data_IF_283728454631
#
_entry.id   IF_283728454631
#
_cell.length_a   1.000
_cell.length_b   1.000
_cell.length_c   1.000
_cell.angle_alpha   90.00
_cell.angle_beta   90.00
_cell.angle_gamma   90.00
#
_symmetry.space_group_name_H-M   'P 1'
#
loop_
_entity.id
_entity.type
_entity.pdbx_description
1 polymer ?
#
# COMPACT_ATOMS: atom_id res chain seq x y z
N UNK A 1 -49.49 -14.48 4.64
CA UNK A 1 -48.59 -13.96 5.40
C UNK A 1 -48.39 -13.21 6.20
N UNK A 2 -48.22 -12.70 7.22
CA UNK A 2 -48.64 -11.68 8.45
C UNK A 2 -46.85 -10.26 7.80
N UNK A 3 -47.59 -9.24 7.76
CA UNK A 3 -46.70 -7.76 7.29
C UNK A 3 -45.68 -8.32 8.18
N UNK A 4 -44.11 -7.86 7.91
CA UNK A 4 -42.72 -8.26 8.88
C UNK A 4 -42.53 -6.47 8.86
N UNK A 5 -42.94 -5.49 8.07
CA UNK A 5 -42.28 -4.48 7.97
C UNK A 5 -43.60 -3.03 8.50
N UNK A 6 -42.56 -2.44 9.63
CA UNK A 6 -42.99 -1.63 9.92
C UNK A 6 -41.90 0.04 9.66
N UNK A 7 -43.27 0.99 9.83
CA UNK A 7 -42.40 2.34 8.86
C UNK A 7 -41.42 2.93 10.49
N UNK A 8 -40.71 3.29 10.38
CA UNK A 8 -39.89 4.00 11.20
C UNK A 8 -40.33 4.96 12.20
N UNK A 9 -40.04 5.21 13.75
CA UNK A 9 -40.74 6.32 14.27
C UNK A 9 -39.61 7.60 13.94
N UNK A 10 -40.54 8.54 13.19
CA UNK A 10 -40.03 9.66 13.18
C UNK A 10 -38.80 10.11 13.66
N UNK A 11 -38.76 9.99 14.84
CA UNK A 11 -37.76 10.50 15.72
C UNK A 11 -36.29 9.78 15.44
N UNK A 12 -36.64 8.21 14.85
CA UNK A 12 -35.50 7.62 14.28
C UNK A 12 -34.58 7.84 12.93
N UNK A 13 -35.78 8.04 11.96
CA UNK A 13 -35.51 8.21 10.50
C UNK A 13 -34.71 10.00 10.76
N UNK A 14 -35.26 10.60 11.50
CA UNK A 14 -34.94 12.41 11.55
C UNK A 14 -33.22 11.78 12.14
N UNK A 15 -33.03 11.24 13.18
CA UNK A 15 -31.48 10.68 13.92
C UNK A 15 -30.50 10.62 12.60
N UNK A 16 -31.23 9.76 11.87
CA UNK A 16 -30.37 8.66 11.02
C UNK A 16 -30.22 10.03 9.68
N UNK A 17 -31.23 10.94 9.47
CA UNK A 17 -30.61 11.91 8.34
C UNK A 17 -30.20 12.88 8.58
N UNK A 18 -30.20 13.49 10.15
CA UNK A 18 -29.15 14.70 10.57
C UNK A 18 -27.60 13.94 10.69
N UNK A 19 -27.59 12.67 11.04
CA UNK A 19 -26.12 12.23 10.97
C UNK A 19 -25.41 11.94 9.37
N UNK A 20 -26.00 12.26 8.34
CA UNK A 20 -25.83 12.12 7.15
C UNK A 20 -25.33 13.65 6.23
N UNK A 21 -26.05 14.53 6.76
CA UNK A 21 -25.54 16.04 6.89
C UNK A 21 -24.75 16.59 7.38
N UNK A 22 -25.06 16.20 9.02
CA UNK A 22 -23.64 17.23 9.88
C UNK A 22 -23.16 15.78 10.36
N UNK A 23 -22.15 15.38 9.85
CA UNK A 23 -20.68 14.50 10.53
C UNK A 23 -19.88 15.01 11.75
N UNK A 24 -19.42 16.09 11.40
CA UNK A 24 -18.77 16.93 12.45
C UNK A 24 -19.37 18.58 13.13
N UNK A 25 -19.10 18.98 14.23
CA UNK A 25 -19.53 20.72 14.62
C UNK A 25 -19.15 21.21 13.44
N UNK A 26 -18.34 21.66 12.72
CA UNK A 26 -17.92 22.20 11.40
C UNK A 26 -18.67 22.29 10.36
N UNK A 27 -19.61 20.98 10.27
CA UNK A 27 -21.24 21.01 9.38
C UNK A 27 -22.04 21.52 9.82
N UNK A 28 -21.82 21.86 11.50
CA UNK A 28 -23.41 22.42 11.98
C UNK A 28 -23.16 23.95 11.83
N UNK A 29 -21.86 24.17 11.61
CA UNK A 29 -21.45 25.66 11.55
C UNK A 29 -21.71 25.74 10.25
N UNK A 30 -21.43 25.13 9.54
CA UNK A 30 -21.33 25.79 7.33
C UNK A 30 -22.89 25.88 7.48
N UNK A 31 -24.11 24.85 7.89
CA UNK A 31 -25.70 24.75 7.41
C UNK A 31 -26.03 26.15 8.10
N UNK A 32 -25.54 26.60 9.72
CA UNK A 32 -26.22 27.37 10.00
C UNK A 32 -25.28 28.60 9.44
N UNK A 33 -24.26 28.82 8.96
CA UNK A 33 -24.01 30.00 7.86
C UNK A 33 -24.62 30.40 6.80
N UNK A 34 -24.91 28.96 6.13
CA UNK A 34 -25.26 28.78 4.77
C UNK A 34 -26.72 29.67 4.75
N UNK A 35 -27.39 29.34 5.86
CA UNK A 35 -28.86 30.15 6.27
C UNK A 35 -28.65 31.45 6.40
N UNK A 36 -27.83 31.50 7.38
CA UNK A 36 -27.90 33.21 7.53
C UNK A 36 -27.99 33.95 6.54
N UNK A 37 -26.42 33.78 5.18
CA UNK A 37 -26.55 34.12 4.20
C UNK A 37 -27.58 34.01 3.21
N UNK A 38 -28.31 33.49 3.13
CA UNK A 38 -29.56 33.01 2.44
C UNK A 38 -31.03 33.86 2.95
N UNK A 39 -30.79 33.91 4.12
CA UNK A 39 -31.45 35.26 5.11
C UNK A 39 -30.99 36.26 4.74
N UNK A 40 -29.71 37.08 3.80
CA UNK A 40 -29.14 38.21 3.98
C UNK A 40 -28.49 38.79 5.09
N UNK A 41 -28.20 38.03 6.12
CA UNK A 41 -27.39 38.65 6.92
C UNK A 41 -26.38 38.99 6.50
N UNK A 42 -25.75 40.48 7.16
CA UNK A 42 -25.04 41.59 6.25
C UNK A 42 -23.85 40.95 8.35
N UNK A 43 -24.23 40.55 9.16
CA UNK A 43 -23.58 40.43 10.40
C UNK A 43 -23.93 38.91 10.62
N UNK A 44 -22.67 38.23 11.30
CA UNK A 44 -23.14 36.64 11.48
C UNK A 44 -22.00 36.71 12.84
N UNK A 45 -22.10 36.45 13.86
CA UNK A 45 -21.74 36.31 15.32
C UNK A 45 -22.06 34.57 15.01
N UNK A 46 -20.32 34.05 15.14
CA UNK A 46 -20.33 32.53 15.46
C UNK A 46 -19.36 31.80 16.88
N UNK A 47 -20.12 31.53 17.81
CA UNK A 47 -19.52 31.47 18.93
C UNK A 47 -19.64 29.93 19.56
N UNK A 48 -18.51 29.36 19.87
CA UNK A 48 -17.92 28.10 19.86
C UNK A 48 -17.23 27.66 21.63
N UNK A 49 -17.96 26.30 22.14
CA UNK A 49 -17.37 25.67 23.32
C UNK A 49 -17.10 24.34 23.04
N UNK A 50 -15.62 24.37 23.61
CA UNK A 50 -15.33 22.86 23.58
C UNK A 50 -15.79 22.24 22.15
N UNK A 51 -15.26 22.93 21.49
CA UNK A 51 -15.12 22.29 20.05
C UNK A 51 -16.08 21.99 19.30
N UNK A 52 -17.35 22.98 19.84
CA UNK A 52 -18.42 22.25 19.30
C UNK A 52 -19.34 20.97 19.99
N UNK A 53 -18.97 20.62 21.11
CA UNK A 53 -19.09 19.87 21.41
C UNK A 53 -20.17 19.78 22.83
N UNK A 54 -20.16 21.52 23.16
CA UNK A 54 -20.70 21.99 24.18
C UNK A 54 -21.53 23.12 23.75
N UNK A 55 -21.32 23.71 22.86
CA UNK A 55 -22.19 24.91 22.28
C UNK A 55 -21.82 25.06 21.03
N UNK A 56 -22.58 25.35 20.18
CA UNK A 56 -22.23 25.56 18.48
C UNK A 56 -23.85 27.15 18.60
N UNK A 57 -23.38 28.25 18.61
CA UNK A 57 -24.23 29.40 18.18
C UNK A 57 -23.87 30.05 17.34
N UNK A 58 -24.70 30.27 16.23
CA UNK A 58 -24.70 31.35 15.60
C UNK A 58 -25.60 32.53 15.47
N UNK A 59 -25.74 33.51 16.01
CA UNK A 59 -26.62 34.96 15.49
C UNK A 59 -26.25 35.59 14.43
N UNK A 60 -27.55 35.73 13.87
CA UNK A 60 -27.55 36.72 12.48
C UNK A 60 -28.12 37.67 12.57
N UNK A 61 -27.90 38.36 11.56
CA UNK A 61 -29.40 39.78 11.57
C UNK A 61 -29.70 39.63 10.28
N UNK A 62 -30.38 38.65 9.26
CA UNK A 62 -30.96 38.51 8.44
C UNK A 62 -32.85 38.55 8.96
N UNK A 63 -33.03 38.64 7.39
CA UNK A 63 -34.69 38.84 7.66
C UNK A 63 -35.47 38.25 8.62
N UNK A 64 -34.98 37.05 9.42
CA UNK A 64 -35.65 36.19 10.49
C UNK A 64 -36.81 35.43 9.53
N UNK A 65 -37.12 34.92 10.96
CA UNK A 65 -38.68 34.15 10.69
C UNK A 65 -39.54 34.73 11.37
N UNK A 66 -40.64 34.40 10.97
CA UNK A 66 -42.40 34.30 11.50
C UNK A 66 -42.04 33.61 12.84
N UNK A 67 -43.45 33.78 13.68
CA UNK A 67 -43.45 32.80 14.78
C UNK A 67 -44.22 31.04 13.78
N UNK A 68 -44.78 31.33 13.00
CA UNK A 68 -45.25 30.36 11.87
C UNK A 68 -44.12 29.83 11.77
N UNK A 69 -43.43 30.03 10.65
CA UNK A 69 -42.18 29.66 10.00
C UNK A 69 -41.27 29.32 11.09
N UNK A 70 -41.04 29.79 11.75
CA UNK A 70 -40.15 29.21 13.13
C UNK A 70 -40.86 27.97 13.66
N UNK A 71 -41.61 27.83 13.57
CA UNK A 71 -42.41 25.89 13.65
C UNK A 71 -41.88 25.21 12.17
N UNK A 72 -42.44 25.49 11.48
CA UNK A 72 -42.49 25.04 10.15
C UNK A 72 -40.96 24.79 9.52
N UNK A 73 -39.85 25.29 9.75
CA UNK A 73 -38.43 25.28 9.35
C UNK A 73 -37.55 23.96 10.05
N UNK A 74 -38.15 23.22 11.00
CA UNK A 74 -38.17 22.09 11.82
C UNK A 74 -38.70 21.04 10.88
N UNK A 75 -39.22 21.22 10.21
CA UNK A 75 -40.43 19.94 9.54
C UNK A 75 -39.88 19.51 8.32
N UNK A 76 -40.41 18.63 7.87
CA UNK A 76 -39.14 17.88 6.90
C UNK A 76 -39.78 18.14 5.18
N UNK A 77 -39.08 18.54 4.14
CA UNK A 77 -39.61 18.88 3.05
C UNK A 77 -40.06 20.33 3.27
N UNK A 78 -39.55 21.25 4.04
CA UNK A 78 -40.09 22.59 3.98
C UNK A 78 -39.11 23.46 3.32
N UNK A 79 -39.32 24.07 2.54
CA UNK A 79 -38.21 25.16 2.80
C UNK A 79 -38.87 26.37 1.75
N UNK A 80 -38.22 27.82 2.05
CA UNK A 80 -39.14 28.73 1.85
C UNK A 80 -38.32 29.27 -0.05
N UNK A 81 -37.35 28.58 -0.38
CA UNK A 81 -35.79 28.29 -1.25
C UNK A 81 -36.58 28.10 -2.64
N UNK A 82 -37.16 26.33 -2.93
CA UNK A 82 -37.46 26.35 -4.08
C UNK A 82 -39.20 25.59 -3.94
N UNK A 83 -40.23 26.20 -5.22
CA UNK A 83 -41.99 25.83 -5.16
C UNK A 83 -42.07 25.09 -6.16
N UNK A 84 -41.24 24.74 -7.17
CA UNK A 84 -41.39 23.81 -8.33
C UNK A 84 -40.03 23.18 -8.71
N UNK A 85 -40.24 22.03 -9.74
CA UNK A 85 -39.14 21.12 -9.93
C UNK A 85 -38.60 21.81 -11.04
N UNK A 86 -39.15 22.97 -11.44
CA UNK A 86 -38.10 23.84 -12.74
C UNK A 86 -37.17 24.77 -11.83
N UNK A 87 -37.56 24.72 -10.53
CA UNK A 87 -36.26 25.87 -9.47
C UNK A 87 -35.05 25.12 -9.64
N UNK A 88 -35.15 23.60 -9.44
CA UNK A 88 -34.02 23.05 -9.17
C UNK A 88 -33.12 23.09 -10.83
N UNK A 89 -33.41 24.03 -11.64
CA UNK A 89 -32.65 23.74 -12.55
C UNK A 89 -32.04 25.20 -12.62
N UNK A 90 -32.58 26.15 -11.52
CA UNK A 90 -32.61 27.81 -11.46
C UNK A 90 -32.04 28.29 -10.36
N UNK A 91 -30.97 27.33 -9.88
CA UNK A 91 -30.24 28.04 -8.42
C UNK A 91 -29.35 28.69 -7.98
N UNK A 92 -30.16 30.06 -7.39
CA UNK A 92 -29.54 31.13 -7.36
C UNK A 92 -28.88 30.77 -5.51
N UNK A 93 -29.43 29.86 -5.06
CA UNK A 93 -29.05 29.59 -3.31
C UNK A 93 -28.34 28.22 -2.74
N UNK A 94 -27.36 28.18 -1.85
CA UNK A 94 -26.15 28.02 -1.41
C UNK A 94 -26.54 25.92 -1.16
N UNK A 95 -28.16 25.96 -0.86
CA UNK A 95 -28.49 24.78 -0.66
C UNK A 95 -30.06 24.29 -0.59
N UNK A 96 -30.35 23.25 -1.07
CA UNK A 96 -31.35 23.13 -1.90
C UNK A 96 -31.90 21.62 -2.29
N UNK A 97 -30.93 20.66 -2.22
CA UNK A 97 -31.74 19.50 -1.63
C UNK A 97 -30.72 18.64 -0.60
N UNK A 98 -31.28 18.15 0.37
CA UNK A 98 -30.45 16.81 1.23
C UNK A 98 -30.01 15.46 0.69
N UNK A 99 -29.43 15.66 -0.42
CA UNK A 99 -28.51 14.44 -1.05
C UNK A 99 -27.77 14.97 -2.32
N UNK A 100 -26.28 15.05 -1.56
CA UNK A 100 -24.99 15.47 -2.06
C UNK A 100 -23.91 14.38 -2.16
N UNK A 101 -23.99 13.52 -2.15
CA UNK A 101 -22.94 12.70 -0.85
C UNK A 101 -21.93 11.91 -2.11
N UNK A 102 -22.61 11.63 -3.39
CA UNK A 102 -21.85 10.92 -4.48
C UNK A 102 -20.12 11.37 -5.28
N UNK A 103 -20.64 12.62 -5.57
CA UNK A 103 -19.62 13.44 -7.00
C UNK A 103 -18.84 13.65 -5.99
N UNK A 104 -18.96 14.35 -4.45
CA UNK A 104 -18.07 14.77 -3.79
C UNK A 104 -17.11 14.52 -2.82
N UNK A 105 -17.01 12.88 -3.29
CA UNK A 105 -16.18 12.17 -2.43
C UNK A 105 -14.63 11.88 -3.88
N UNK A 106 -14.65 12.17 -5.03
CA UNK A 106 -13.72 11.77 -6.15
C UNK A 106 -13.33 13.00 -6.40
N UNK A 107 -14.23 14.53 -5.83
CA UNK A 107 -12.92 15.41 -5.79
C UNK A 107 -12.10 15.51 -4.86
N UNK A 108 -12.05 14.75 -3.66
CA UNK A 108 -10.75 15.03 -2.90
C UNK A 108 -9.46 13.94 -3.76
N UNK A 109 -10.02 13.17 -4.18
CA UNK A 109 -9.23 11.59 -5.37
C UNK A 109 -8.79 12.28 -6.63
N UNK A 110 -9.31 13.55 -6.99
CA UNK A 110 -8.71 13.76 -8.39
C UNK A 110 -8.60 15.17 -8.86
N UNK A 111 -7.32 15.63 -9.51
CA UNK A 111 -7.21 16.48 -9.84
C UNK A 111 -8.03 16.90 -10.98
N UNK A 112 -8.51 16.13 -12.05
CA UNK A 112 -9.54 16.35 -12.96
C UNK A 112 -10.86 16.54 -13.27
N UNK A 113 -11.47 16.90 -14.21
CA UNK A 113 -12.63 17.47 -14.57
C UNK A 113 -13.48 16.09 -14.39
N UNK A 114 -14.74 16.57 -13.90
CA UNK A 114 -15.84 15.47 -13.42
C UNK A 114 -16.59 15.87 -14.56
N UNK A 115 -17.18 14.06 -14.67
CA UNK A 115 -17.93 14.44 -15.65
C UNK A 115 -19.77 13.45 -15.57
N UNK A 116 -20.77 14.02 -15.53
CA UNK A 116 -21.43 13.19 -15.28
C UNK A 116 -22.40 12.99 -16.62
N UNK A 117 -22.11 12.25 -17.02
CA UNK A 117 -22.13 11.47 -18.60
C UNK A 117 -22.55 9.82 -18.88
N UNK A 118 -23.16 9.66 -19.88
CA UNK A 118 -23.64 8.26 -19.89
C UNK A 118 -22.50 7.27 -19.80
N UNK A 119 -22.81 6.50 -19.00
CA UNK A 119 -21.86 5.49 -18.57
C UNK A 119 -20.91 4.44 -19.11
N UNK A 120 -22.12 3.98 -20.31
CA UNK A 120 -21.69 2.73 -21.27
C UNK A 120 -21.18 3.66 -22.35
N UNK A 121 -21.61 4.62 -23.36
CA UNK A 121 -21.16 5.18 -23.92
C UNK A 121 -19.85 5.55 -23.99
N UNK A 122 -19.52 6.31 -22.97
CA UNK A 122 -18.27 7.14 -22.31
C UNK A 122 -16.80 6.25 -22.46
N UNK A 123 -17.47 5.05 -21.77
CA UNK A 123 -16.27 4.47 -21.14
C UNK A 123 -16.08 3.42 -22.31
N UNK A 124 -16.65 3.28 -23.29
CA UNK A 124 -15.93 2.77 -24.47
C UNK A 124 -14.98 3.44 -25.32
N UNK A 125 -15.19 4.74 -25.25
CA UNK A 125 -14.29 5.91 -26.29
C UNK A 125 -13.43 6.36 -25.60
N UNK A 126 -13.05 6.66 -24.24
CA UNK A 126 -12.05 7.56 -23.51
C UNK A 126 -11.72 6.42 -22.74
N UNK A 127 -10.28 6.74 -22.00
CA UNK A 127 -10.08 6.54 -21.02
C UNK A 127 -10.37 7.66 -19.92
N UNK A 128 -10.39 6.29 -18.76
CA UNK A 128 -11.13 7.30 -17.34
C UNK A 128 -10.33 6.42 -15.96
N UNK A 129 -10.20 6.89 -15.32
CA UNK A 129 -9.08 6.50 -14.10
C UNK A 129 -10.22 6.23 -13.05
N UNK A 130 -11.48 7.20 -12.85
CA UNK A 130 -12.33 6.09 -11.98
C UNK A 130 -13.56 6.46 -12.94
N UNK A 131 -15.11 5.47 -12.29
CA UNK A 131 -16.18 5.62 -12.50
C UNK A 131 -17.33 4.93 -11.95
N UNK A 132 -18.28 5.91 -11.81
CA UNK A 132 -19.29 5.52 -10.68
C UNK A 132 -20.30 5.01 -11.32
N UNK A 133 -21.06 4.38 -11.58
CA UNK A 133 -22.44 3.96 -12.03
C UNK A 133 -23.35 3.48 -11.00
N UNK A 134 -24.82 3.43 -11.05
CA UNK A 134 -25.59 4.00 -9.87
C UNK A 134 -27.30 3.73 -10.47
N UNK A 135 -27.95 2.56 -10.38
CA UNK A 135 -28.81 2.02 -11.14
C UNK A 135 -29.71 1.11 -10.22
N UNK A 136 -31.29 0.72 -10.50
CA UNK A 136 -31.70 -0.64 -10.30
C UNK A 136 -31.26 -1.81 -10.45
N UNK A 137 -30.69 -2.59 -10.00
CA UNK A 137 -29.85 -3.85 -10.10
C UNK A 137 -30.75 -5.22 -10.39
N UNK A 138 -30.25 -6.00 -11.33
CA UNK A 138 -30.19 -7.54 -11.49
C UNK A 138 -28.72 -8.24 -11.32
N UNK A 139 -28.68 -8.96 -11.47
CA UNK A 139 -27.82 -10.09 -11.55
C UNK A 139 -26.95 -9.63 -12.60
N UNK A 140 -27.38 -9.45 -13.76
CA UNK A 140 -26.69 -8.89 -15.64
C UNK A 140 -26.96 -7.68 -15.59
N UNK A 141 -27.51 -6.44 -14.47
CA UNK A 141 -28.13 -5.37 -15.43
C UNK A 141 -28.04 -4.59 -14.00
N UNK A 142 -27.17 -2.87 -14.50
CA UNK A 142 -27.45 -1.70 -13.59
C UNK A 142 -28.31 -0.78 -14.67
N UNK A 143 -29.50 -0.78 -14.00
CA UNK A 143 -30.41 0.23 -14.91
C UNK A 143 -30.21 1.80 -15.50
N UNK A 144 -30.17 1.93 -16.66
CA UNK A 144 -29.65 3.63 -17.06
C UNK A 144 -28.16 3.88 -16.61
N UNK A 145 -27.47 2.07 -16.77
CA UNK A 145 -25.90 2.30 -16.46
C UNK A 145 -25.09 1.47 -17.43
N UNK A 146 -25.10 0.37 -17.45
CA UNK A 146 -25.00 -0.71 -18.11
C UNK A 146 -25.22 -2.42 -17.52
N UNK A 147 -24.90 -3.27 -18.64
CA UNK A 147 -24.88 -5.10 -18.66
C UNK A 147 -24.38 -5.08 -18.74
N UNK A 148 -24.21 -6.79 -18.55
CA UNK A 148 -23.10 -8.06 -18.44
C UNK A 148 -23.06 -8.16 -20.04
N UNK A 149 -23.94 -8.17 -20.58
CA UNK A 149 -24.01 -8.00 -22.41
C UNK A 149 -23.23 -7.43 -23.23
N UNK A 150 -23.33 -6.21 -22.39
CA UNK A 150 -22.39 -5.04 -23.21
C UNK A 150 -20.97 -5.43 -23.04
N UNK A 151 -20.51 -5.72 -21.52
CA UNK A 151 -19.00 -5.82 -20.73
C UNK A 151 -18.70 -6.96 -21.26
N UNK A 152 -19.39 -8.06 -21.80
CA UNK A 152 -18.89 -9.04 -23.10
C UNK A 152 -18.41 -8.57 -24.37
N UNK A 153 -18.00 -7.57 -24.28
CA UNK A 153 -17.27 -6.62 -25.76
C UNK A 153 -16.29 -6.45 -25.28
N UNK A 154 -15.75 -6.65 -24.80
CA UNK A 154 -14.17 -6.16 -23.22
C UNK A 154 -13.97 -4.53 -23.82
N UNK A 155 -15.05 -3.59 -23.14
CA UNK A 155 -15.09 -2.52 -23.47
C UNK A 155 -15.14 -1.53 -22.32
N UNK A 156 -14.40 -1.84 -21.14
CA UNK A 156 -14.42 -0.72 -20.30
C UNK A 156 -12.80 -0.14 -20.13
N UNK A 157 -12.56 1.18 -20.59
CA UNK A 157 -11.59 2.07 -20.78
C UNK A 157 -11.36 2.53 -18.94
N UNK A 158 -11.38 2.25 -18.05
CA UNK A 158 -11.52 2.42 -16.85
C UNK A 158 -10.25 1.60 -15.84
N UNK A 159 -9.86 2.10 -14.75
CA UNK A 159 -8.90 1.88 -13.85
C UNK A 159 -9.55 1.51 -12.82
N UNK A 160 -10.31 1.67 -11.68
CA UNK A 160 -11.44 1.89 -10.76
C UNK A 160 -12.67 2.24 -11.02
N UNK A 161 -13.16 1.20 -10.75
CA UNK A 161 -14.98 1.05 -11.03
C UNK A 161 -15.81 0.77 -9.77
N UNK A 162 -16.64 1.85 -9.59
CA UNK A 162 -18.01 1.61 -8.25
C UNK A 162 -19.01 1.23 -9.27
N UNK A 163 -19.74 0.28 -8.88
CA UNK A 163 -21.18 0.18 -9.22
C UNK A 163 -21.92 0.22 -8.25
N UNK A 164 -23.22 0.56 -7.98
CA UNK A 164 -24.05 0.46 -6.95
C UNK A 164 -25.64 0.35 -7.56
N UNK A 165 -26.33 -1.34 -7.12
CA UNK A 165 -27.38 -1.35 -7.74
C UNK A 165 -27.42 -2.94 -6.73
N UNK A 166 -28.70 -3.68 -6.79
CA UNK A 166 -29.10 -4.88 -6.04
C UNK A 166 -28.20 -6.07 -7.02
N UNK A 167 -28.06 -7.10 -5.94
CA UNK A 167 -27.50 -8.42 -6.67
C UNK A 167 -26.48 -8.64 -6.95
N UNK A 168 -25.51 -7.21 -7.19
CA UNK A 168 -23.88 -7.30 -7.85
C UNK A 168 -23.26 -7.89 -6.52
N UNK A 169 -22.44 -8.49 -7.24
CA UNK A 169 -21.46 -9.43 -6.15
C UNK A 169 -22.10 -10.24 -5.55
N UNK A 170 -22.99 -10.64 -5.85
CA UNK A 170 -23.71 -12.31 -5.40
C UNK A 170 -22.86 -13.27 -5.99
N UNK A 171 -22.33 -14.25 -5.07
CA UNK A 171 -21.15 -15.51 -5.69
C UNK A 171 -21.50 -16.40 -6.87
N UNK A 172 -22.93 -17.02 -5.94
CA UNK A 172 -23.65 -17.98 -6.62
C UNK A 172 -24.51 -17.77 -7.61
N UNK A 173 -24.24 -16.69 -8.40
CA UNK A 173 -24.74 -16.57 -9.41
C UNK A 173 -23.18 -16.80 -10.79
N UNK A 174 -23.44 -17.20 -11.66
CA UNK A 174 -21.98 -17.54 -12.27
C UNK A 174 -21.81 -16.21 -13.62
N UNK A 175 -23.01 -15.54 -13.75
CA UNK A 175 -23.04 -14.42 -14.74
C UNK A 175 -23.26 -12.83 -13.51
N UNK A 176 -22.37 -12.59 -13.08
CA UNK A 176 -22.44 -11.44 -12.13
C UNK A 176 -22.16 -10.05 -12.77
N UNK A 177 -22.15 -8.98 -12.75
CA UNK A 177 -22.37 -7.50 -13.25
C UNK A 177 -20.67 -7.09 -12.55
N UNK A 178 -20.83 -7.11 -11.31
CA UNK A 178 -19.36 -6.79 -10.78
C UNK A 178 -18.01 -7.46 -11.63
N UNK A 179 -17.86 -9.00 -11.62
CA UNK A 179 -17.01 -10.05 -12.15
C UNK A 179 -17.16 -9.47 -13.64
N UNK A 180 -18.25 -9.50 -14.50
CA UNK A 180 -18.43 -8.85 -15.84
C UNK A 180 -17.16 -7.82 -16.26
N UNK A 181 -17.54 -6.81 -15.23
CA UNK A 181 -16.71 -5.26 -15.20
C UNK A 181 -15.60 -5.59 -15.11
N UNK A 182 -15.08 -6.41 -14.30
CA UNK A 182 -13.58 -6.47 -14.22
C UNK A 182 -13.02 -7.39 -15.32
N UNK A 183 -13.73 -8.51 -15.74
CA UNK A 183 -13.43 -9.20 -16.81
C UNK A 183 -13.24 -8.07 -18.42
N UNK A 184 -14.13 -7.05 -18.09
CA UNK A 184 -14.36 -6.37 -19.79
C UNK A 184 -13.09 -4.97 -19.48
N UNK A 185 -12.13 -5.57 -18.46
CA UNK A 185 -11.26 -4.32 -18.63
C UNK A 185 -10.58 -3.33 -17.32
N UNK A 186 -12.03 -3.25 -16.14
CA UNK A 186 -11.46 -2.80 -15.32
C UNK A 186 -10.16 -3.49 -14.49
N UNK A 187 -9.61 -2.66 -14.10
CA UNK A 187 -8.41 -3.53 -13.11
C UNK A 187 -8.98 -3.48 -11.39
N UNK A 188 -9.65 -2.71 -10.96
CA UNK A 188 -10.91 -3.11 -9.87
C UNK A 188 -12.35 -2.64 -10.00
N UNK A 189 -12.90 -3.99 -9.46
CA UNK A 189 -14.57 -2.98 -9.19
C UNK A 189 -14.61 -3.21 -7.60
N UNK A 190 -16.09 -2.46 -7.43
CA UNK A 190 -16.31 -2.84 -6.35
C UNK A 190 -18.18 -2.42 -6.17
N UNK A 191 -18.56 -3.17 -4.83
CA UNK A 191 -19.76 -2.72 -5.11
C UNK A 191 -19.56 -1.36 -3.99
N UNK A 192 -20.33 -0.62 -4.67
CA UNK A 192 -20.41 0.72 -3.88
C UNK A 192 -21.26 1.15 -3.36
N UNK A 193 -21.77 2.26 -2.75
CA UNK A 193 -22.95 2.99 -1.82
C UNK A 193 -23.52 2.45 -0.97
N UNK A 194 -23.60 1.22 -0.54
CA UNK A 194 -24.51 0.81 0.61
C UNK A 194 -24.02 -0.50 1.17
N UNK A 195 -22.86 -0.94 1.95
CA UNK A 195 -21.93 0.05 2.64
C UNK A 195 -21.31 1.27 2.51
N UNK A 196 -20.60 1.99 3.09
CA UNK A 196 -19.87 2.92 2.65
C UNK A 196 -18.27 2.71 2.96
N UNK A 197 -17.97 3.39 1.59
CA UNK A 197 -16.53 3.09 1.17
C UNK A 197 -16.06 4.40 1.06
N UNK A 198 -14.45 4.65 2.13
CA UNK A 198 -13.90 5.62 2.28
C UNK A 198 -12.53 5.33 1.26
N UNK A 199 -12.35 5.87 -0.12
CA UNK A 199 -11.34 5.64 -1.15
C UNK A 199 -10.67 7.05 -0.52
N UNK A 200 -10.77 8.40 -0.18
CA UNK A 200 -9.80 9.57 0.07
C UNK A 200 -8.20 9.24 0.37
N UNK A 201 -7.74 7.89 1.04
CA UNK A 201 -6.60 7.10 1.55
C UNK A 201 -6.16 7.11 0.57
N UNK A 202 -6.66 6.89 -0.91
CA UNK A 202 -5.65 7.06 -2.32
C UNK A 202 -5.17 8.10 -3.32
N UNK A 203 -6.03 9.21 -2.42
CA UNK A 203 -5.35 10.61 -2.79
C UNK A 203 -3.92 10.96 -2.14
N UNK A 204 -3.67 10.27 -1.27
CA UNK A 204 -2.30 10.29 0.00
C UNK A 204 -1.65 9.22 -0.38
N UNK A 205 -1.77 8.88 -1.61
CA UNK A 205 -0.18 7.91 -2.15
C UNK A 205 -1.15 5.78 -1.27
N UNK A 206 -2.30 5.76 -0.74
CA UNK A 206 -2.43 4.56 -0.30
C UNK A 206 -2.62 3.57 -1.34
N UNK A 207 -2.76 2.36 -1.16
CA UNK A 207 -3.68 1.63 -2.34
C UNK A 207 -5.31 1.59 -2.20
N UNK A 208 -5.97 0.76 -2.65
CA UNK A 208 -7.14 0.83 -2.69
C UNK A 208 -7.55 -0.20 -1.57
N UNK A 209 -7.17 -1.45 -1.44
CA UNK A 209 -6.73 -2.54 -0.08
C UNK A 209 -6.56 -1.69 0.90
N UNK A 210 -5.39 -0.60 1.51
CA UNK A 210 -5.32 -0.29 2.59
C UNK A 210 -7.27 1.01 2.51
N UNK A 211 -7.98 1.46 1.78
CA UNK A 211 -8.80 2.19 1.80
C UNK A 211 -9.91 1.18 2.06
N UNK A 212 -10.14 -0.49 1.04
CA UNK A 212 -11.42 -1.80 2.03
C UNK A 212 -10.85 -2.18 3.34
N UNK A 213 -9.39 -2.28 3.77
CA UNK A 213 -9.48 -2.33 4.87
C UNK A 213 -10.17 -1.41 5.99
N UNK A 214 -9.48 0.09 5.89
CA UNK A 214 -10.08 1.42 6.58
C UNK A 214 -11.79 0.97 6.69
N UNK A 215 -12.41 0.76 5.74
CA UNK A 215 -14.08 0.61 5.67
C UNK A 215 -14.42 -0.42 6.02
N UNK A 216 -13.82 -1.38 6.17
CA UNK A 216 -14.52 -2.55 6.68
C UNK A 216 -14.14 -2.41 8.25
N UNK A 217 -12.82 -2.18 8.86
CA UNK A 217 -12.64 -1.72 10.19
C UNK A 217 -13.53 -0.65 10.73
N UNK A 218 -14.08 0.00 10.25
CA UNK A 218 -14.31 1.69 10.56
C UNK A 218 -15.14 1.41 11.60
N UNK A 219 -14.88 1.97 13.04
CA UNK A 219 -15.69 1.98 14.08
C UNK A 219 -16.48 2.76 14.04
N UNK A 220 -15.68 4.09 14.50
CA UNK A 220 -16.12 5.83 14.69
C UNK A 220 -15.50 6.52 14.19
N UNK A 221 -14.69 5.70 12.75
CA UNK A 221 -13.37 7.15 12.66
C UNK A 221 -14.46 7.74 11.54
N UNK A 222 -15.13 6.93 10.64
CA UNK A 222 -15.61 7.85 10.02
C UNK A 222 -17.20 6.93 9.94
N UNK A 223 -18.37 7.81 9.22
CA UNK A 223 -20.01 7.82 9.69
C UNK A 223 -20.05 5.99 8.58
N UNK A 224 -20.42 5.21 9.57
CA UNK A 224 -20.49 3.74 9.22
C UNK A 224 -21.19 3.76 8.64
N UNK A 225 -22.85 4.71 8.38
CA UNK A 225 -24.12 4.40 7.97
C UNK A 225 -24.55 3.58 8.60
N UNK A 226 -25.75 2.47 8.18
CA UNK A 226 -26.76 1.62 8.07
C UNK A 226 -25.57 0.59 8.61
N UNK A 227 -24.65 -0.04 8.50
CA UNK A 227 -23.34 -0.98 9.01
C UNK A 227 -22.55 -0.05 9.80
N UNK A 228 -22.08 -0.70 11.07
CA UNK A 228 -20.56 -0.53 11.49
C UNK A 228 -19.77 -1.53 11.48
N UNK A 229 -18.75 -1.68 11.63
CA UNK A 229 -18.00 -3.11 11.69
C UNK A 229 -18.41 -4.18 10.96
N UNK A 230 -17.81 -5.66 10.64
CA UNK A 230 -17.81 -7.02 9.95
C UNK A 230 -19.00 -6.42 8.77
N UNK A 231 -18.27 -5.51 8.07
CA UNK A 231 -19.26 -4.96 6.46
C UNK A 231 -18.20 -5.72 5.55
N UNK A 232 -19.53 -6.56 5.08
CA UNK A 232 -18.69 -7.77 3.83
C UNK A 232 -18.73 -6.39 2.71
N UNK A 233 -17.78 -5.94 2.25
CA UNK A 233 -17.31 -5.11 0.85
C UNK A 233 -16.79 -5.98 -0.11
N UNK A 234 -17.53 -6.19 -1.14
CA UNK A 234 -17.12 -6.96 -2.10
C UNK A 234 -16.10 -5.67 -3.01
N UNK A 235 -14.85 -6.18 -2.73
CA UNK A 235 -13.48 -5.69 -3.66
C UNK A 235 -13.44 -6.74 -4.51
N UNK A 236 -13.28 -6.54 -5.89
CA UNK A 236 -12.77 -7.64 -6.60
C UNK A 236 -11.64 -6.63 -7.74
N UNK A 237 -10.50 -7.49 -7.92
CA UNK A 237 -9.32 -6.84 -8.83
C UNK A 237 -7.90 -6.74 -7.79
N UNK A 238 -6.84 -6.11 -7.57
CA UNK A 238 -5.63 -6.51 -7.12
C UNK A 238 -5.40 -5.22 -6.32
N UNK A 239 -5.63 -5.50 -4.90
CA UNK A 239 -5.58 -4.49 -3.64
C UNK A 239 -3.97 -3.67 -3.98
N UNK A 240 -3.38 -3.83 -4.01
CA UNK A 240 -2.31 -2.93 -4.33
C UNK A 240 -2.13 -1.73 -4.67
N UNK A 241 -3.14 -1.76 -5.48
CA UNK A 241 -3.25 -0.53 -7.21
C UNK A 241 -3.78 0.96 -6.21
N UNK A 242 -2.74 1.33 -6.71
CA UNK A 242 -3.06 3.49 -6.19
C UNK A 242 -3.31 4.18 -7.07
N UNK A 243 -3.88 5.19 -6.72
CA UNK A 243 -4.15 6.53 -7.96
C UNK A 243 -2.84 6.84 -8.73
N UNK A 244 -1.99 7.25 -7.93
CA UNK A 244 -0.67 7.82 -8.65
C UNK A 244 0.20 6.60 -8.85
N UNK A 245 0.13 5.84 -10.07
CA UNK A 245 1.69 5.52 -10.53
C UNK A 245 2.51 6.21 -11.16
N UNK A 246 4.30 5.49 -10.91
CA UNK A 246 5.02 6.71 -11.00
C UNK A 246 5.79 5.55 -12.28
N UNK A 247 6.46 5.64 -13.35
CA UNK A 247 7.26 5.12 -14.08
C UNK A 247 8.59 4.20 -12.88
N UNK A 248 8.95 2.84 -13.04
CA UNK A 248 10.22 2.50 -12.03
C UNK A 248 11.58 3.19 -12.94
N UNK A 249 12.32 3.17 -12.13
CA UNK A 249 13.48 3.13 -12.49
C UNK A 249 14.15 1.81 -13.64
N UNK A 250 14.83 1.51 -14.28
CA UNK A 250 15.09 0.43 -15.45
C UNK A 250 16.60 0.06 -15.18
N UNK A 251 17.00 -1.06 -15.78
CA UNK A 251 18.14 -1.84 -15.49
C UNK A 251 18.81 -1.38 -14.20
N UNK A 252 18.81 -1.60 -12.86
CA UNK A 252 18.79 -1.59 -11.39
C UNK A 252 20.16 -2.61 -11.50
N UNK A 253 21.47 -1.90 -11.36
CA UNK A 253 22.75 -3.40 -10.92
C UNK A 253 23.64 -2.79 -9.91
N UNK A 254 23.36 -3.44 -9.07
CA UNK A 254 24.39 -3.67 -7.54
C UNK A 254 25.78 -4.85 -7.50
N UNK A 255 27.04 -4.17 -7.73
CA UNK A 255 28.28 -4.47 -7.89
C UNK A 255 29.00 -4.03 -6.53
N UNK A 256 29.97 -4.90 -6.10
CA UNK A 256 30.66 -4.65 -5.25
C UNK A 256 32.07 -4.47 -5.69
N UNK A 257 32.63 -3.57 -4.96
CA UNK A 257 34.16 -2.67 -5.14
C UNK A 257 34.67 -2.75 -4.14
N UNK A 258 35.02 -4.06 -3.46
CA UNK A 258 35.98 -3.77 -2.52
C UNK A 258 34.98 -3.76 -1.14
N UNK A 259 34.73 -3.07 -0.07
CA UNK A 259 34.11 -2.89 1.01
C UNK A 259 33.22 -1.95 0.84
N UNK A 260 33.00 -1.36 -0.23
CA UNK A 260 31.86 -0.78 -1.07
C UNK A 260 30.79 -1.17 -1.95
N UNK A 261 29.73 -0.98 -1.79
CA UNK A 261 28.73 -1.45 -3.00
C UNK A 261 28.21 0.15 -3.97
N UNK A 262 28.46 -0.53 -5.38
CA UNK A 262 28.02 0.89 -6.20
C UNK A 262 26.60 0.05 -7.18
N UNK A 263 25.53 0.82 -6.74
CA UNK A 263 24.43 0.55 -7.12
C UNK A 263 23.71 1.63 -8.10
N UNK A 264 24.03 1.43 -9.57
CA UNK A 264 23.21 2.01 -10.72
C UNK A 264 22.20 1.98 -10.97
N UNK A 265 21.45 2.63 -12.23
CA UNK A 265 20.24 2.18 -12.61
C UNK A 265 20.21 3.20 -13.91
N UNK A 266 19.07 3.04 -14.82
CA UNK A 266 18.34 3.84 -15.56
C UNK A 266 17.46 4.82 -15.18
N UNK A 267 17.27 5.78 -15.83
CA UNK A 267 16.32 6.92 -15.38
C UNK A 267 15.13 6.23 -15.90
N UNK A 268 13.90 6.73 -14.47
CA UNK A 268 12.70 6.70 -15.18
C UNK A 268 12.28 7.72 -16.13
N UNK A 269 10.74 7.11 -17.02
CA UNK A 269 10.61 7.71 -18.19
C UNK A 269 9.86 9.07 -17.45
N UNK A 270 9.44 8.67 -16.58
CA UNK A 270 7.89 10.17 -16.39
C UNK A 270 9.49 11.24 -15.25
N UNK A 271 8.27 12.83 -15.43
CA UNK A 271 9.24 13.40 -14.16
C UNK A 271 8.98 13.05 -12.57
N UNK A 272 10.40 13.24 -12.37
CA UNK A 272 10.70 12.92 -10.91
C UNK A 272 11.25 13.78 -10.16
N UNK A 273 11.58 13.74 -8.80
CA UNK A 273 12.36 14.44 -7.50
C UNK A 273 13.57 13.84 -7.73
N UNK A 274 13.21 12.24 -7.61
CA UNK A 274 14.79 11.34 -8.24
C UNK A 274 14.48 10.37 -7.31
N UNK A 275 15.66 9.59 -6.89
CA UNK A 275 15.16 8.37 -6.05
C UNK A 275 15.72 8.44 -4.57
N UNK A 276 14.95 7.05 -4.14
CA UNK A 276 15.62 6.25 -2.97
C UNK A 276 16.12 5.03 -3.19
N UNK A 277 17.16 4.42 -2.06
CA UNK A 277 17.47 3.34 -2.23
C UNK A 277 17.37 2.92 -1.17
N UNK A 278 17.13 1.58 -1.06
CA UNK A 278 16.72 0.68 -0.08
C UNK A 278 17.48 -0.43 -0.28
N UNK A 279 18.41 -1.07 1.22
CA UNK A 279 19.05 -2.29 1.23
C UNK A 279 18.62 -3.16 2.28
N UNK A 280 18.30 -4.20 2.07
CA UNK A 280 18.70 -5.47 3.32
C UNK A 280 19.03 -6.73 3.45
N UNK A 281 19.82 -6.91 4.25
CA UNK A 281 20.80 -8.25 4.46
C UNK A 281 19.74 -9.51 4.65
N UNK A 282 20.46 -10.71 3.69
CA UNK A 282 19.24 -11.74 3.21
C UNK A 282 17.97 -11.58 3.02
N UNK A 283 17.62 -12.55 2.57
CA UNK A 283 16.19 -12.72 1.93
C UNK A 283 15.04 -12.44 3.18
N UNK A 284 15.62 -12.59 4.20
CA UNK A 284 14.75 -12.47 5.73
C UNK A 284 13.83 -11.40 6.09
N UNK A 285 15.33 -10.38 5.68
CA UNK A 285 15.04 -9.15 6.55
C UNK A 285 14.32 -7.81 5.96
N UNK A 286 13.55 -6.99 6.58
CA UNK A 286 12.89 -5.93 5.97
C UNK A 286 13.93 -4.80 5.29
N UNK A 287 13.63 -4.46 4.08
CA UNK A 287 14.07 -3.22 3.37
C UNK A 287 14.76 -2.00 4.47
N UNK A 288 15.55 -1.64 4.64
CA UNK A 288 16.00 0.47 5.03
C UNK A 288 16.33 0.91 4.17
N UNK A 289 15.75 1.81 4.58
CA UNK A 289 16.17 3.23 3.17
C UNK A 289 18.12 3.27 3.82
N UNK A 290 18.51 3.77 2.61
CA UNK A 290 19.66 3.90 2.46
C UNK A 290 20.21 5.28 2.68
N UNK A 291 19.72 5.81 1.49
CA UNK A 291 19.50 7.56 0.53
C UNK A 291 19.12 8.10 2.49
N UNK A 292 19.92 9.22 3.04
CA UNK A 292 19.36 10.32 3.80
C UNK A 292 18.67 11.60 3.26
N UNK A 293 18.27 11.27 1.84
CA UNK A 293 18.09 12.38 1.02
C UNK A 293 17.67 12.00 -0.48
N UNK A 294 17.09 12.63 -1.64
CA UNK A 294 16.32 12.43 -2.76
C UNK A 294 18.09 12.44 -3.45
N UNK A 295 17.87 11.35 -3.99
CA UNK A 295 19.34 10.99 -5.22
C UNK A 295 18.65 11.86 -6.50
N UNK A 296 18.97 12.62 -6.98
CA UNK A 296 19.40 13.18 -8.58
C UNK A 296 19.96 12.48 -9.12
N UNK A 297 21.19 11.91 -8.90
CA UNK A 297 22.14 10.91 -9.92
C UNK A 297 21.25 9.63 -10.12
N UNK A 298 22.14 8.69 -11.05
CA UNK A 298 22.16 7.21 -11.55
C UNK A 298 22.87 6.51 -10.71
N UNK A 299 23.88 6.87 -9.64
CA UNK A 299 24.88 6.13 -9.08
C UNK A 299 24.97 6.58 -7.54
N UNK A 300 24.25 5.87 -7.08
CA UNK A 300 24.53 5.85 -5.57
C UNK A 300 25.58 4.54 -4.78
N UNK A 301 26.40 5.00 -3.63
CA UNK A 301 27.86 4.25 -3.18
C UNK A 301 26.71 3.77 -1.52
N UNK A 302 26.92 2.65 -1.78
CA UNK A 302 26.64 2.13 -0.61
C UNK A 302 27.76 1.85 0.29
N UNK A 303 28.50 2.00 1.71
CA UNK A 303 29.33 2.19 2.88
C UNK A 303 29.52 1.58 4.33
N UNK A 304 27.99 1.13 4.25
CA UNK A 304 27.63 0.82 5.51
C UNK A 304 27.78 -0.69 5.17
N UNK A 305 27.88 -1.55 4.28
CA UNK A 305 28.22 -2.79 3.99
C UNK A 305 29.87 -3.31 4.63
N UNK A 306 29.36 -3.78 5.81
CA UNK A 306 30.52 -4.34 6.94
C UNK A 306 30.63 -6.20 6.89
N UNK A 307 29.49 -6.58 6.53
CA UNK A 307 29.03 -8.28 6.62
C UNK A 307 29.20 -9.15 5.38
N UNK A 308 29.95 -10.28 5.82
CA UNK A 308 30.01 -11.08 4.79
C UNK A 308 28.01 -11.58 4.25
N UNK A 309 27.46 -11.46 3.09
CA UNK A 309 26.55 -12.37 3.48
C UNK A 309 25.69 -11.62 1.58
N UNK A 310 24.74 -12.06 1.50
CA UNK A 310 23.61 -11.40 0.39
C UNK A 310 22.94 -10.02 0.65
N UNK A 311 23.30 -9.09 0.39
CA UNK A 311 22.17 -8.28 -0.04
C UNK A 311 21.82 -7.72 -1.04
N UNK A 312 20.50 -7.45 -0.35
CA UNK A 312 19.26 -7.08 -2.16
C UNK A 312 19.14 -5.51 -1.78
N UNK A 313 19.29 -5.23 -3.08
CA UNK A 313 19.43 -3.52 -3.03
C UNK A 313 17.39 -3.50 -4.08
N UNK A 314 17.33 -2.33 -3.54
CA UNK A 314 16.24 -1.74 -4.14
C UNK A 314 16.25 -0.13 -4.53
N UNK A 315 15.77 0.46 -5.72
CA UNK A 315 15.43 1.56 -6.43
C UNK A 315 14.40 2.20 -6.36
N UNK A 316 13.89 2.94 -6.12
CA UNK A 316 12.56 3.49 -6.32
C UNK A 316 13.12 4.38 -6.45
N UNK A 317 12.21 5.15 -7.96
CA UNK A 317 11.93 6.87 -8.48
C UNK A 317 10.91 7.15 -7.89
N UNK A 318 10.67 9.10 -7.00
CA UNK A 318 10.45 9.82 -6.04
C UNK A 318 9.83 10.74 -6.85
N UNK A 319 8.33 11.22 -6.62
CA UNK A 319 7.48 12.28 -7.00
C UNK A 319 6.97 13.00 -6.13
N UNK A 320 6.90 14.07 -5.77
CA UNK A 320 6.18 14.69 -5.22
C UNK A 320 4.39 15.20 -5.75
N UNK A 321 3.58 14.53 -5.80
CA UNK A 321 2.38 14.53 -5.95
C UNK A 321 1.67 15.48 -5.19
N UNK A 322 0.91 16.34 -5.36
CA UNK A 322 -0.13 17.32 -4.84
C UNK A 322 -1.39 16.89 -5.55
N UNK A 323 -2.51 16.89 -4.45
CA UNK A 323 -3.76 16.31 -4.91
C UNK A 323 -4.72 17.12 -4.04
N UNK A 324 -5.91 17.42 -4.22
CA UNK A 324 -6.83 18.01 -3.47
C UNK A 324 -6.60 18.05 -1.76
N UNK A 325 -6.74 16.85 -1.59
CA UNK A 325 -6.40 16.58 -0.30
C UNK A 325 -5.11 16.32 0.70
N UNK A 326 -4.32 17.06 -0.34
CA UNK A 326 -2.54 17.61 0.41
C UNK A 326 -1.59 16.97 -1.04
N UNK A 327 -0.53 17.08 -0.64
CA UNK A 327 0.86 16.56 -0.74
C UNK A 327 1.79 15.41 -0.02
N UNK A 328 1.91 14.57 -0.89
CA UNK A 328 2.65 13.49 -0.41
C UNK A 328 3.90 13.37 -1.33
N UNK A 329 4.93 12.56 -0.61
CA UNK A 329 6.15 11.56 -1.95
C UNK A 329 5.90 10.35 -2.01
N UNK A 330 5.56 10.16 -3.37
CA UNK A 330 4.76 8.85 -4.14
C UNK A 330 5.98 8.03 -4.59
N UNK A 331 5.96 7.46 -4.04
CA UNK A 331 7.18 6.07 -5.08
C UNK A 331 6.83 5.13 -5.44
N UNK A 332 7.83 4.69 -6.92
CA UNK A 332 7.00 3.92 -7.95
C UNK A 332 7.54 2.55 -6.95
N UNK A 333 6.76 1.43 -8.41
CA UNK A 333 7.40 -0.13 -8.17
C UNK A 333 8.84 0.25 -7.79
N UNK A 334 9.52 -0.56 -6.64
CA UNK A 334 10.94 -1.43 -6.53
C UNK A 334 11.16 -2.33 -8.09
N UNK A 335 12.66 -1.46 -8.23
CA UNK A 335 13.72 -2.58 -8.88
C UNK A 335 14.70 -2.86 -8.28
N UNK A 336 14.98 -4.66 -8.73
CA UNK A 336 15.90 -4.87 -7.52
C UNK A 336 17.20 -5.58 -8.19
N UNK A 337 18.22 -5.17 -7.55
CA UNK A 337 19.23 -6.30 -7.72
C UNK A 337 20.15 -7.01 -6.60
N UNK A 338 20.33 -8.23 -6.56
CA UNK A 338 21.37 -8.76 -5.19
C UNK A 338 22.31 -8.42 -5.73
N UNK A 339 23.36 -8.27 -4.83
CA UNK A 339 24.56 -7.99 -4.37
C UNK A 339 25.30 -9.39 -3.66
N UNK A 340 26.17 -9.97 -3.90
CA UNK A 340 26.79 -10.86 -2.91
C UNK A 340 28.61 -10.14 -2.60
N UNK A 341 28.05 -9.72 -1.37
CA UNK A 341 29.43 -9.77 -0.41
C UNK A 341 30.29 -10.66 0.13
N UNK A 342 30.89 -11.15 -0.77
CA UNK A 342 32.18 -12.59 -0.54
C UNK A 342 33.54 -11.11 0.24
N UNK A 343 33.41 -11.19 1.49
CA UNK A 343 34.34 -10.92 2.09
C UNK A 343 35.19 -12.30 2.30
N UNK A 344 35.97 -12.23 1.27
CA UNK A 344 36.91 -13.38 1.44
C UNK A 344 38.00 -12.66 2.31
N UNK A 345 38.70 -13.45 3.50
CA UNK A 345 39.49 -12.70 4.10
C UNK A 345 41.18 -12.97 3.49
N UNK A 346 41.19 -12.31 2.44
CA UNK A 346 42.44 -12.54 1.28
C UNK A 346 43.85 -12.05 2.18
N UNK A 347 44.14 -11.65 3.69
CA UNK A 347 44.56 -11.77 4.69
C UNK A 347 45.34 -13.04 5.11
N UNK A 348 45.85 -13.61 3.90
CA UNK A 348 46.02 -14.86 4.30
C UNK A 348 47.76 -14.60 4.31
N UNK A 349 48.25 -14.55 5.93
CA UNK A 349 49.47 -14.28 5.76
C UNK A 349 49.59 -15.89 5.79
N UNK A 350 50.46 -16.21 5.31
CA UNK A 350 50.99 -17.84 4.77
C UNK A 350 52.42 -17.71 6.06
N UNK A 351 52.29 -17.39 7.56
CA UNK A 351 53.53 -17.78 7.75
C UNK A 351 53.70 -18.92 7.44
N UNK A 352 55.20 -19.04 6.71
CA UNK A 352 55.91 -20.65 6.53
C UNK A 352 55.90 -21.24 7.26
N UNK A 353 55.57 -22.29 6.42
CA UNK A 353 55.14 -23.67 7.24
C UNK A 353 55.93 -23.76 8.37
N UNK A 354 55.16 -23.86 9.82
CA UNK A 354 56.39 -24.15 10.76
C UNK A 354 56.13 -25.49 10.57
N UNK A 355 57.48 -25.51 11.29
CA UNK A 355 58.31 -27.14 10.87
C UNK A 355 57.40 -27.78 12.15
N UNK A 356 56.52 -27.51 13.19
CA UNK A 356 56.07 -28.24 14.01
C UNK A 356 54.66 -28.92 13.87
N UNK A 357 54.07 -28.68 12.75
CA UNK A 357 52.21 -28.72 12.23
C UNK A 357 53.11 -30.05 10.70
N UNK A 358 52.21 -31.03 10.93
CA UNK A 358 52.68 -32.40 9.91
C UNK A 358 50.79 -32.79 10.25
N UNK A 359 50.74 -32.46 8.30
CA UNK A 359 49.00 -33.27 8.23
C UNK A 359 49.31 -34.25 6.89
N UNK A 360 48.69 -35.59 7.10
CA UNK A 360 49.02 -36.97 6.36
C UNK A 360 48.19 -37.81 6.55
N UNK A 361 47.87 -38.62 5.41
CA UNK A 361 48.49 -38.13 4.11
C UNK A 361 47.60 -37.56 3.45
N UNK A 362 48.46 -36.74 2.42
CA UNK A 362 47.61 -35.94 1.33
C UNK A 362 48.28 -36.34 0.25
N UNK A 363 47.38 -36.97 -1.30
CA UNK A 363 46.18 -36.90 -0.95
C UNK A 363 45.05 -37.80 0.46
N UNK A 364 44.08 -37.51 1.01
CA UNK A 364 43.65 -38.43 2.08
C UNK A 364 42.91 -39.36 1.43
N UNK A 365 42.59 -40.98 1.48
CA UNK A 365 41.38 -41.68 1.35
C UNK A 365 40.56 -42.17 2.90
N UNK A 366 40.94 -42.00 3.49
CA UNK A 366 39.78 -42.51 4.42
C UNK A 366 40.30 -41.77 5.71
N UNK A 367 41.15 -41.75 6.13
CA UNK A 367 41.79 -40.29 7.56
C UNK A 367 42.77 -39.93 7.31
N UNK A 368 42.55 -38.41 7.68
CA UNK A 368 43.79 -37.62 7.89
C UNK A 368 43.86 -37.45 9.02
N UNK A 369 45.31 -37.13 9.40
CA UNK A 369 46.09 -37.29 10.60
C UNK A 369 46.53 -35.62 10.66
N UNK A 370 46.19 -34.91 11.67
CA UNK A 370 47.10 -33.66 11.91
C UNK A 370 47.93 -33.79 13.39
N UNK A 371 49.30 -33.76 13.28
CA UNK A 371 50.06 -33.31 14.32
C UNK A 371 50.79 -32.00 14.99
N UNK A 372 51.21 -31.77 15.64
CA UNK A 372 51.71 -30.34 16.77
C UNK A 372 52.29 -30.86 17.44
N UNK A 373 53.28 -30.59 16.82
CA UNK A 373 54.49 -30.86 17.99
C UNK A 373 55.07 -30.02 18.93
N UNK A 374 54.50 -28.25 18.61
CA UNK A 374 54.25 -27.16 19.78
C UNK A 374 53.32 -26.70 20.77
N UNK A 375 52.14 -27.13 20.40
CA UNK A 375 51.06 -26.08 20.68
C UNK A 375 49.66 -27.15 20.87
N UNK A 376 48.90 -27.48 21.56
CA UNK A 376 47.55 -28.72 21.96
C UNK A 376 46.59 -27.49 20.41
N UNK A 377 45.97 -28.42 19.45
CA UNK A 377 45.21 -28.43 18.33
C UNK A 377 43.75 -27.97 19.42
N UNK A 378 43.39 -26.76 19.27
CA UNK A 378 41.81 -26.83 20.02
C UNK A 378 40.76 -27.01 18.98
N UNK A 379 40.95 -26.64 18.12
CA UNK A 379 40.01 -26.66 17.10
C UNK A 379 40.58 -26.99 15.35
N UNK A 380 39.78 -28.25 15.01
CA UNK A 380 39.71 -28.20 13.55
C UNK A 380 38.44 -28.09 12.95
N UNK A 381 38.78 -27.29 11.65
CA UNK A 381 37.10 -27.05 10.59
C UNK A 381 37.41 -27.29 9.72
N UNK A 382 36.90 -28.25 8.80
CA UNK A 382 36.66 -28.33 7.40
C UNK A 382 35.86 -27.51 6.38
N UNK A 383 36.43 -27.28 5.63
CA UNK A 383 35.53 -26.51 4.60
C UNK A 383 35.31 -26.57 3.12
N UNK A 384 34.39 -26.69 2.18
CA UNK A 384 34.70 -27.08 1.10
C UNK A 384 34.89 -25.57 0.23
N UNK A 385 35.11 -25.68 -0.95
CA UNK A 385 35.86 -24.99 -2.16
C UNK A 385 34.95 -23.85 -1.93
N UNK A 386 33.54 -23.95 -1.94
CA UNK A 386 32.31 -22.69 -1.64
C UNK A 386 32.64 -21.95 -0.25
N UNK A 387 33.37 -22.74 1.01
CA UNK A 387 33.64 -21.71 1.99
C UNK A 387 32.51 -22.55 3.25
N UNK A 388 31.60 -23.36 2.91
CA UNK A 388 30.74 -24.14 3.46
C UNK A 388 31.61 -24.71 4.61
N UNK A 389 31.10 -24.66 5.76
CA UNK A 389 32.03 -25.58 7.14
C UNK A 389 31.11 -26.81 6.92
N UNK A 390 31.56 -27.78 6.54
CA UNK A 390 31.61 -29.18 6.56
C UNK A 390 31.60 -30.31 7.85
N UNK A 391 32.32 -29.92 8.60
CA UNK A 391 32.94 -30.48 9.62
C UNK A 391 33.43 -29.42 10.85
N UNK A 392 33.55 -29.70 11.80
CA UNK A 392 34.24 -28.98 13.19
C UNK A 392 34.39 -29.88 14.27
N UNK A 393 35.45 -29.71 15.07
CA UNK A 393 35.93 -30.96 15.68
C UNK A 393 37.39 -29.71 16.42
N UNK A 394 36.89 -30.23 17.88
CA UNK A 394 37.59 -30.09 18.99
C UNK A 394 38.39 -30.44 19.97
N UNK A 395 39.85 -31.27 19.17
CA UNK A 395 40.18 -32.38 19.54
C UNK A 395 41.27 -31.76 21.27
N UNK A 396 41.29 -30.83 21.21
CA UNK A 396 42.09 -30.86 22.66
C UNK A 396 43.47 -31.63 22.76
N UNK A 397 44.19 -31.84 21.86
CA UNK A 397 45.16 -32.65 21.88
C UNK A 397 46.47 -32.21 20.93
N UNK A 398 47.62 -32.65 21.05
CA UNK A 398 48.52 -32.74 20.60
C UNK A 398 48.76 -33.16 18.94
N UNK A 399 47.83 -34.40 19.04
CA UNK A 399 47.78 -35.11 17.79
C UNK A 399 46.27 -35.43 17.47
N UNK A 400 45.90 -35.07 16.25
CA UNK A 400 44.21 -36.07 16.16
C UNK A 400 44.12 -36.55 14.80
N UNK A 401 42.65 -37.04 14.53
CA UNK A 401 42.08 -38.29 13.00
C UNK A 401 40.88 -37.26 12.96
N UNK A 402 40.89 -36.80 11.32
CA UNK A 402 39.87 -36.44 10.74
C UNK A 402 39.18 -37.84 10.17
N UNK A 403 37.83 -38.32 10.12
CA UNK A 403 37.60 -39.55 8.99
C UNK A 403 37.21 -38.64 7.94
N UNK A 404 37.55 -38.87 6.64
CA UNK A 404 37.03 -38.58 5.47
C UNK A 404 36.38 -39.10 4.60
N UNK A 405 35.42 -40.62 4.97
CA UNK A 405 34.81 -41.54 4.57
C UNK A 405 33.25 -40.54 4.22
N UNK A 406 33.28 -39.79 4.55
CA UNK A 406 31.61 -38.55 4.37
C UNK A 406 31.93 -37.72 3.20
N UNK A 407 33.00 -37.56 2.77
CA UNK A 407 33.95 -36.36 1.92
C UNK A 407 33.87 -36.71 0.82
N UNK A 408 33.24 -36.60 -0.46
CA UNK A 408 33.48 -36.81 -1.90
C UNK A 408 34.74 -36.55 -2.50
N UNK A 409 34.63 -37.38 -3.05
CA UNK A 409 36.48 -37.01 -4.31
C UNK A 409 36.75 -35.27 -4.63
N UNK A 410 37.62 -34.74 -4.14
CA UNK A 410 38.03 -32.95 -4.27
C UNK A 410 38.17 -32.71 -3.17
N UNK A 411 38.51 -31.34 -3.45
CA UNK A 411 39.86 -30.44 -2.78
C UNK A 411 38.63 -29.68 -1.46
N UNK A 412 40.00 -29.77 -0.64
CA UNK A 412 39.05 -29.02 0.89
C UNK A 412 40.07 -28.34 1.53
N UNK A 413 39.41 -26.83 2.33
CA UNK A 413 40.43 -26.31 2.96
C UNK A 413 40.38 -26.96 4.60
N UNK A 414 41.39 -27.12 5.12
CA UNK A 414 41.28 -27.16 6.09
C UNK A 414 41.81 -25.79 7.16
N UNK A 415 40.93 -25.41 8.26
CA UNK A 415 41.49 -24.77 9.12
C UNK A 415 41.72 -25.57 10.78
N UNK A 416 42.88 -24.92 10.90
CA UNK A 416 43.33 -25.84 12.96
C UNK A 416 43.82 -24.20 13.52
N UNK A 417 42.70 -24.60 14.26
CA UNK A 417 43.62 -23.39 15.25
C UNK A 417 44.14 -24.38 16.35
N UNK A 418 45.45 -23.78 16.65
CA UNK A 418 45.75 -24.23 18.38
C UNK A 418 45.75 -23.11 19.69
N UNK A 419 46.54 -23.26 20.35
CA UNK A 419 46.44 -22.19 21.81
C UNK A 419 47.05 -20.70 21.47
N UNK A 420 47.75 -20.87 20.20
CA UNK A 420 48.93 -19.85 20.61
C UNK A 420 48.40 -19.08 18.73
N UNK A 421 47.71 -19.31 17.73
CA UNK A 421 48.44 -19.90 16.20
C UNK A 421 46.96 -20.19 15.46
N UNK A 422 47.03 -19.88 14.42
CA UNK A 422 45.99 -20.46 13.68
C UNK A 422 46.26 -20.98 12.44
N UNK A 423 46.09 -22.04 11.30
CA UNK A 423 46.72 -22.53 10.39
C UNK A 423 45.60 -22.79 8.86
N UNK A 424 46.20 -22.60 8.04
CA UNK A 424 44.90 -22.93 6.97
C UNK A 424 45.65 -23.95 6.45
N UNK A 425 45.00 -25.12 5.52
CA UNK A 425 45.85 -25.89 4.95
C UNK A 425 44.59 -26.91 3.41
N UNK A 426 45.32 -27.03 2.58
CA UNK A 426 44.27 -27.50 1.35
C UNK A 426 45.12 -29.01 1.83
N UNK A 427 43.72 -30.04 1.41
CA UNK A 427 43.72 -31.10 1.60
C UNK A 427 42.92 -31.99 0.43
N UNK A 428 43.26 -32.94 -0.37
CA UNK A 428 42.64 -33.65 -1.48
C UNK A 428 42.39 -35.04 -0.65
N UNK A 429 41.18 -35.23 -1.13
CA UNK A 429 40.05 -36.75 -1.07
C UNK A 429 40.20 -37.12 -1.97
N UNK A 430 40.94 -38.33 -2.17
CA UNK A 430 41.08 -39.54 -3.22
C UNK A 430 40.05 -40.65 -3.03
N UNK A 431 39.48 -40.86 -3.80
CA UNK A 431 38.37 -42.01 -3.84
C UNK A 431 38.92 -43.10 -4.63
#
# INVERSE_FOLDING_TARGET
MADIIHLLPDSVANQIAAGEVIQRPASVVKELMENAVDAQADIIDVIIKDSGKTLIKVNDNGLGMSETDSRLCFERHATSKIKSVDDLFSLHTKGFRGEALAINSFSTICDTQYYNIGYNTVLSQNDYQWAYGCGGGTFTSCSGVITSAFLAGDTLKNVFNFLFGSYFGDWDNPNNLLRSALASGSLSVAWSGRPFWYFHHMALGYTIGYSARQSMNNTNTYYPGNMSKGVHITLLGDPTLKAHIIAPPTNVSAQFNGKQCNITWQKSSDNIEGYYVFKRLNHNESFRLLSSSIINDTLFVDRSTSDSGVYQYMVRAVKLESTPSGSYYNLSLGVFDTAYNHQAYVNINDPHPVSSLKIYPNPVNDQLTIENQESVIKEVSVYDILGREINKSYPNDLKTTINTNHLIEGIYILKIKTENDSFMHKIHVNR
#
